data_IF_057012933945
#
_entry.id   IF_057012933945
#
_cell.length_a   1.000
_cell.length_b   1.000
_cell.length_c   1.000
_cell.angle_alpha   90.00
_cell.angle_beta   90.00
_cell.angle_gamma   90.00
#
_symmetry.space_group_name_H-M   'P 1'
#
loop_
_entity.id
_entity.type
_entity.pdbx_description
1 polymer ?
#
# COMPACT_ATOMS: atom_id res chain seq x y z
N UNK A 1 -17.55 7.24 6.66
CA UNK A 1 -18.74 8.20 5.29
C UNK A 1 -20.26 7.05 4.94
N UNK A 2 -21.21 7.25 4.39
CA UNK A 2 -21.98 7.33 4.09
C UNK A 2 -22.25 7.71 2.78
N UNK A 3 -22.15 6.20 2.15
CA UNK A 3 -22.80 6.65 0.32
C UNK A 3 -24.36 6.66 -0.02
N UNK A 4 -24.76 7.70 -0.51
CA UNK A 4 -26.24 8.11 -0.80
C UNK A 4 -26.49 7.18 -2.75
N UNK A 5 -25.63 7.33 -3.15
CA UNK A 5 -25.80 7.21 -4.93
C UNK A 5 -25.43 5.29 -5.06
N UNK A 6 -26.28 5.19 -6.01
CA UNK A 6 -26.46 3.67 -6.22
C UNK A 6 -25.53 2.86 -7.11
N UNK A 7 -25.04 3.82 -7.96
CA UNK A 7 -23.95 3.39 -8.94
C UNK A 7 -22.23 3.66 -8.44
N UNK A 8 -21.61 2.73 -9.25
CA UNK A 8 -20.16 3.05 -8.84
C UNK A 8 -19.73 3.89 -9.04
N UNK A 9 -19.62 4.56 -9.99
CA UNK A 9 -19.15 5.91 -10.75
C UNK A 9 -20.02 7.12 -9.55
N UNK A 10 -21.07 7.16 -9.67
CA UNK A 10 -21.47 8.40 -8.33
C UNK A 10 -20.98 7.93 -7.35
N UNK A 11 -20.97 6.43 -6.87
CA UNK A 11 -20.16 6.18 -5.41
C UNK A 11 -18.61 7.14 -5.38
N UNK A 12 -18.11 6.92 -6.54
CA UNK A 12 -16.29 7.01 -6.49
C UNK A 12 -16.53 8.89 -6.56
N UNK A 13 -17.48 9.92 -7.37
CA UNK A 13 -17.51 11.20 -6.87
C UNK A 13 -17.94 11.47 -5.98
N UNK A 14 -18.88 11.00 -4.92
CA UNK A 14 -18.98 11.00 -3.47
C UNK A 14 -17.77 10.59 -2.60
N UNK A 15 -16.72 9.50 -2.94
CA UNK A 15 -15.41 9.13 -2.13
C UNK A 15 -14.53 11.18 -2.62
N UNK A 16 -14.74 11.02 -3.61
CA UNK A 16 -13.58 11.82 -3.69
C UNK A 16 -13.85 13.84 -3.36
N UNK A 17 -15.31 13.77 -2.65
CA UNK A 17 -15.89 15.09 -2.66
C UNK A 17 -15.67 14.72 -1.05
N UNK A 18 -15.73 13.35 -0.21
CA UNK A 18 -15.42 13.34 1.24
C UNK A 18 -13.53 13.53 1.45
N UNK A 19 -12.85 12.74 0.45
CA UNK A 19 -11.49 12.77 0.24
C UNK A 19 -11.13 14.40 0.79
N UNK A 20 -11.58 15.48 -0.47
CA UNK A 20 -11.30 16.78 -0.64
C UNK A 20 -11.94 17.44 0.77
N UNK A 21 -13.36 17.53 1.10
CA UNK A 21 -13.77 18.08 2.49
C UNK A 21 -12.25 17.53 3.78
N UNK A 22 -12.37 16.48 3.71
CA UNK A 22 -11.54 15.86 4.79
C UNK A 22 -9.94 16.41 4.58
N UNK A 23 -9.80 16.17 3.91
CA UNK A 23 -8.28 16.96 2.99
C UNK A 23 -8.05 18.22 3.73
N UNK A 24 -8.83 19.03 3.68
CA UNK A 24 -8.97 20.17 4.08
C UNK A 24 -9.29 20.92 5.24
N UNK A 25 -10.06 19.94 5.85
CA UNK A 25 -10.13 20.11 7.30
C UNK A 25 -9.12 19.64 7.74
N UNK A 26 -8.95 18.53 7.28
CA UNK A 26 -7.45 17.70 8.18
C UNK A 26 -6.30 18.83 8.14
N UNK A 27 -5.37 19.44 6.98
CA UNK A 27 -4.74 20.71 6.48
C UNK A 27 -5.21 21.27 8.17
N UNK A 28 -6.29 22.01 7.95
CA UNK A 28 -6.60 23.29 9.04
C UNK A 28 -5.99 22.92 10.15
N UNK A 29 -6.82 21.53 10.63
CA UNK A 29 -6.22 20.95 11.94
C UNK A 29 -4.78 20.99 12.24
N UNK A 30 -4.22 19.98 11.60
CA UNK A 30 -2.92 19.82 11.49
C UNK A 30 -2.15 21.25 11.37
N UNK A 31 -2.63 22.22 10.73
CA UNK A 31 -1.79 23.36 10.77
C UNK A 31 -2.17 24.72 12.14
N UNK A 32 -3.15 24.26 12.61
CA UNK A 32 -3.87 25.10 14.01
C UNK A 32 -2.69 24.39 14.70
N UNK A 33 -2.60 22.78 15.01
CA UNK A 33 -2.28 22.30 16.66
C UNK A 33 -0.89 22.38 16.33
N UNK A 34 -0.24 22.48 15.25
CA UNK A 34 1.39 23.13 14.86
C UNK A 34 1.59 24.32 15.43
N UNK A 35 0.97 25.44 15.39
CA UNK A 35 1.04 26.65 15.92
C UNK A 35 2.25 26.95 15.24
N UNK A 36 2.49 27.13 13.80
CA UNK A 36 3.59 27.47 13.03
C UNK A 36 4.74 26.77 13.13
N UNK A 37 4.75 26.01 14.05
CA UNK A 37 5.97 24.98 14.73
C UNK A 37 6.45 23.74 13.22
N UNK A 38 6.81 23.92 12.30
CA UNK A 38 7.55 23.30 11.40
C UNK A 38 6.56 23.25 10.05
N UNK A 39 7.07 22.66 8.70
CA UNK A 39 6.68 22.36 7.60
C UNK A 39 5.40 21.34 7.62
N UNK A 40 4.14 21.43 7.08
CA UNK A 40 3.12 20.95 7.04
C UNK A 40 3.14 20.18 5.73
N UNK A 41 3.16 18.97 5.90
CA UNK A 41 3.17 17.80 4.33
C UNK A 41 2.19 17.24 3.95
N UNK A 42 2.02 16.29 2.49
CA UNK A 42 0.99 16.04 2.59
C UNK A 42 1.48 14.73 2.17
N UNK A 43 0.49 13.86 2.32
CA UNK A 43 1.21 12.13 1.21
C UNK A 43 -0.14 11.85 0.43
N UNK A 44 -0.07 11.68 -0.45
CA UNK A 44 -0.64 11.09 -1.50
C UNK A 44 -0.65 9.56 -2.34
N UNK A 45 -1.50 8.89 -2.56
CA UNK A 45 -1.30 7.47 -3.28
C UNK A 45 -1.86 7.57 -4.27
N UNK A 46 -0.83 7.70 -5.75
CA UNK A 46 -1.15 7.53 -6.85
C UNK A 46 -1.78 7.51 -7.65
N UNK A 47 -2.31 6.09 -7.50
CA UNK A 47 -3.02 5.52 -7.81
C UNK A 47 -4.43 4.93 -6.94
N UNK A 48 -4.70 6.04 -5.77
CA UNK A 48 -5.81 6.29 -5.35
C UNK A 48 -6.52 6.78 -6.65
N UNK A 49 -8.47 6.68 -6.49
CA UNK A 49 -9.21 7.40 -7.42
C UNK A 49 -9.12 8.84 -7.31
N UNK A 50 -8.91 9.50 -8.34
CA UNK A 50 -9.21 10.59 -8.20
C UNK A 50 -7.94 11.65 -7.75
N UNK A 51 -6.90 10.93 -7.56
CA UNK A 51 -5.67 11.98 -6.74
C UNK A 51 -5.58 13.42 -7.33
N UNK A 52 -5.45 13.44 -8.58
CA UNK A 52 -5.13 14.80 -8.80
C UNK A 52 -5.97 15.68 -8.82
N UNK A 53 -7.58 15.51 -8.67
CA UNK A 53 -8.33 16.23 -8.46
C UNK A 53 -8.60 16.84 -6.90
N UNK A 54 -8.32 15.63 -6.15
CA UNK A 54 -8.51 15.52 -5.22
C UNK A 54 -7.33 16.60 -4.38
N UNK A 55 -5.96 16.13 -4.90
CA UNK A 55 -4.38 16.78 -4.65
C UNK A 55 -4.62 18.75 -4.71
N UNK A 56 -5.42 18.98 -5.96
CA UNK A 56 -5.25 20.16 -7.03
C UNK A 56 -6.86 21.10 -5.68
N UNK A 57 -7.46 20.28 -6.03
CA UNK A 57 -8.67 21.10 -4.48
C UNK A 57 -8.52 21.22 -3.30
N UNK A 58 -7.85 20.07 -2.54
CA UNK A 58 -7.27 20.13 -1.05
C UNK A 58 -6.38 21.86 -1.29
N UNK A 59 -4.86 21.63 -2.32
CA UNK A 59 -4.03 22.59 -1.94
C UNK A 59 -4.75 24.76 -2.24
N UNK A 60 -6.01 24.41 -3.10
CA UNK A 60 -6.26 25.27 -3.22
C UNK A 60 -7.62 25.79 -2.01
N UNK A 61 -8.54 25.00 -1.18
CA UNK A 61 -9.10 24.80 -0.07
C UNK A 61 -8.11 25.58 0.94
N UNK A 62 -6.85 24.94 1.05
CA UNK A 62 -6.35 24.80 2.35
C UNK A 62 -4.72 26.06 2.08
N UNK A 63 -4.96 26.35 0.67
CA UNK A 63 -3.51 27.60 0.34
C UNK A 63 -3.23 28.62 1.40
N UNK A 64 -1.60 27.80 1.52
CA UNK A 64 -0.55 28.93 2.33
C UNK A 64 -0.15 27.74 3.42
N UNK A 65 -0.77 26.63 3.43
CA UNK A 65 -0.85 25.96 5.00
C UNK A 65 0.16 24.60 4.44
N UNK A 66 0.04 24.38 3.47
CA UNK A 66 0.70 23.23 2.94
C UNK A 66 1.88 23.94 2.25
N UNK A 67 3.10 23.16 3.09
CA UNK A 67 4.87 23.22 2.24
C UNK A 67 5.55 22.02 1.42
N UNK A 68 4.69 20.46 1.80
CA UNK A 68 5.35 19.62 0.68
C UNK A 68 4.32 18.69 0.33
N UNK A 69 4.39 17.83 -0.62
CA UNK A 69 3.90 16.85 -1.13
C UNK A 69 4.49 15.54 -1.35
N UNK A 70 4.28 14.44 -0.20
CA UNK A 70 5.14 13.60 -0.89
C UNK A 70 3.99 12.26 -1.59
N UNK A 71 4.68 11.55 -2.11
CA UNK A 71 3.48 10.60 -3.28
C UNK A 71 4.14 9.46 -3.64
N UNK A 72 3.55 8.32 -3.41
CA UNK A 72 4.13 7.18 -3.71
C UNK A 72 2.57 6.37 -4.18
N UNK A 73 2.87 4.80 -4.52
CA UNK A 73 1.95 3.29 -5.16
C UNK A 73 1.55 4.50 -6.59
N UNK A 74 2.51 4.09 -7.21
CA UNK A 74 2.47 4.45 -8.52
C UNK A 74 3.51 5.41 -9.18
N UNK A 75 3.25 6.15 -10.79
CA UNK A 75 4.50 7.13 -11.35
C UNK A 75 3.80 8.33 -11.60
N UNK A 76 3.76 9.02 -11.02
CA UNK A 76 3.20 10.24 -10.46
C UNK A 76 4.03 11.46 -11.29
N UNK A 77 4.00 11.21 -12.94
CA UNK A 77 4.38 12.25 -13.27
C UNK A 77 3.72 13.32 -14.12
N UNK A 78 2.40 13.90 -12.81
CA UNK A 78 2.01 15.29 -13.14
C UNK A 78 2.17 16.03 -11.78
N UNK A 79 2.63 15.49 -10.59
CA UNK A 79 2.80 15.69 -9.14
C UNK A 79 3.77 16.95 -9.43
N UNK A 80 5.31 17.11 -9.70
CA UNK A 80 5.51 18.41 -10.06
C UNK A 80 5.20 19.40 -10.31
N UNK A 81 3.98 19.01 -11.96
CA UNK A 81 3.35 20.14 -12.36
C UNK A 81 2.38 21.09 -11.35
N UNK A 82 1.67 19.77 -10.98
CA UNK A 82 0.42 20.39 -9.94
C UNK A 82 1.39 21.18 -8.68
N UNK A 83 2.37 20.21 -8.10
CA UNK A 83 2.88 21.02 -6.95
C UNK A 83 3.51 22.32 -7.43
N UNK A 84 4.15 22.78 -8.27
CA UNK A 84 4.76 24.01 -8.49
C UNK A 84 3.64 25.31 -9.09
N UNK A 85 2.44 24.61 -9.46
CA UNK A 85 1.44 25.98 -9.63
C UNK A 85 1.15 26.58 -8.28
N UNK A 86 1.37 25.73 -7.35
CA UNK A 86 0.86 26.14 -5.60
C UNK A 86 1.63 26.50 -5.37
N UNK A 87 3.06 26.43 -5.78
CA UNK A 87 4.47 26.78 -4.87
C UNK A 87 4.55 26.02 -3.48
N UNK A 88 4.23 24.64 -4.08
CA UNK A 88 4.75 24.07 -3.04
C UNK A 88 5.98 22.21 -3.49
N UNK A 89 6.64 22.26 -2.43
CA UNK A 89 7.45 21.14 -2.86
C UNK A 89 7.29 19.92 -3.09
N UNK A 90 7.79 19.33 -3.91
CA UNK A 90 7.82 17.84 -3.97
C UNK A 90 8.46 16.79 -3.87
N UNK A 91 7.94 15.71 -3.04
CA UNK A 91 9.12 14.55 -3.06
C UNK A 91 8.10 13.45 -2.87
N UNK A 92 9.07 13.09 -4.28
CA UNK A 92 8.42 11.14 -5.01
C UNK A 92 9.13 10.30 -4.34
N UNK A 93 8.44 9.49 -3.85
CA UNK A 93 8.57 8.29 -2.99
C UNK A 93 8.96 7.03 -4.19
N UNK A 94 9.85 6.41 -4.13
CA UNK A 94 10.60 5.86 -4.84
C UNK A 94 11.45 4.49 -4.33
N UNK A 95 11.25 3.57 -5.41
CA UNK A 95 12.11 2.38 -4.87
C UNK A 95 13.25 1.99 -4.98
N UNK A 96 13.32 2.89 -6.35
CA UNK A 96 15.18 2.46 -7.06
C UNK A 96 15.57 3.46 -7.96
N UNK A 97 16.57 4.13 -8.14
CA UNK A 97 17.20 4.72 -9.22
C UNK A 97 16.73 4.99 -10.45
N UNK A 98 16.51 3.83 -11.48
CA UNK A 98 15.59 3.84 -12.29
C UNK A 98 14.69 4.41 -11.96
N UNK A 99 13.31 3.73 -11.56
CA UNK A 99 12.00 4.45 -11.38
C UNK A 99 12.56 6.46 -11.25
N UNK A 100 13.08 7.02 -10.29
CA UNK A 100 13.43 8.07 -10.02
C UNK A 100 14.28 8.96 -11.69
N UNK A 101 14.87 7.84 -12.24
CA UNK A 101 15.49 8.51 -13.14
C UNK A 101 14.10 8.57 -14.58
N UNK A 102 13.45 7.61 -14.67
CA UNK A 102 11.76 7.67 -15.33
C UNK A 102 11.22 9.18 -14.90
N UNK A 103 10.96 9.23 -14.01
CA UNK A 103 9.90 10.39 -13.44
C UNK A 103 10.65 11.79 -13.78
N UNK A 104 11.85 12.06 -13.44
CA UNK A 104 12.93 13.19 -13.81
C UNK A 104 12.98 13.11 -15.04
N UNK A 105 13.44 12.61 -16.12
CA UNK A 105 13.70 12.73 -17.51
C UNK A 105 12.27 12.82 -18.01
N UNK A 106 10.75 12.34 -17.72
CA UNK A 106 9.61 12.56 -18.61
C UNK A 106 8.86 13.88 -17.86
N UNK A 107 9.17 14.36 -16.51
CA UNK A 107 8.49 14.96 -16.08
C UNK A 107 9.47 16.33 -15.26
N UNK A 108 9.84 16.01 -14.01
CA UNK A 108 10.34 16.49 -12.75
C UNK A 108 11.54 17.73 -13.42
N UNK A 109 12.14 17.10 -14.08
CA UNK A 109 13.20 18.41 -14.87
C UNK A 109 12.88 19.30 -15.12
N UNK A 110 11.54 19.66 -15.66
CA UNK A 110 10.87 20.99 -15.79
C UNK A 110 10.54 21.89 -14.83
N UNK A 111 10.58 21.24 -13.76
CA UNK A 111 9.75 21.78 -12.39
C UNK A 111 10.96 21.98 -11.39
N UNK A 112 12.35 21.58 -11.37
CA UNK A 112 13.45 21.28 -10.38
C UNK A 112 13.53 22.58 -9.17
N UNK A 113 12.91 23.33 -9.42
CA UNK A 113 12.98 24.60 -8.36
C UNK A 113 12.14 24.32 -6.90
N UNK A 114 10.82 23.48 -7.48
CA UNK A 114 10.17 23.08 -6.32
C UNK A 114 10.46 21.35 -5.95
N UNK A 115 11.52 20.62 -6.24
CA UNK A 115 11.55 19.52 -5.93
C UNK A 115 12.84 19.47 -4.59
N UNK A 116 11.72 18.85 -3.74
CA UNK A 116 12.17 19.25 -2.14
C UNK A 116 13.35 18.25 -1.82
N UNK A 117 13.19 16.98 -2.30
CA UNK A 117 13.64 15.88 -2.22
C UNK A 117 13.02 14.63 -1.97
N UNK A 118 14.46 13.11 -1.87
CA UNK A 118 13.72 12.25 -3.22
C UNK A 118 13.11 11.06 -1.45
N UNK A 119 12.25 10.38 -1.17
CA UNK A 119 11.61 9.32 -0.50
C UNK A 119 12.27 8.14 -0.80
N UNK A 120 13.72 7.56 -0.67
CA UNK A 120 13.88 6.07 -1.33
C UNK A 120 12.87 5.10 -0.13
N UNK A 121 12.28 4.45 -0.59
CA UNK A 121 11.41 3.76 0.64
C UNK A 121 11.92 2.02 0.18
N UNK A 122 12.63 1.25 1.33
CA UNK A 122 13.21 -0.13 0.98
C UNK A 122 11.74 -1.25 0.08
N UNK A 123 11.88 -1.83 -0.71
CA UNK A 123 10.90 -2.45 -1.00
C UNK A 123 10.71 -3.76 -0.71
N UNK A 124 11.26 -4.35 0.53
CA UNK A 124 11.23 -5.54 1.17
C UNK A 124 11.18 -5.35 2.91
N UNK A 125 11.41 -4.19 3.23
CA UNK A 125 11.16 -3.97 4.88
C UNK A 125 10.17 -3.01 5.04
N UNK A 126 9.82 -1.84 4.30
CA UNK A 126 8.87 -1.14 4.22
C UNK A 126 7.14 -1.26 4.60
N UNK A 127 6.54 -0.83 5.42
CA UNK A 127 5.36 -1.01 5.83
C UNK A 127 4.12 -0.53 4.68
N UNK A 128 3.35 -1.51 4.68
CA UNK A 128 1.92 -0.39 3.09
C UNK A 128 2.34 -0.81 1.80
N UNK A 129 2.13 -0.48 1.47
CA UNK A 129 2.51 -0.32 -0.49
C UNK A 129 3.99 -0.72 -1.06
N UNK A 130 4.88 -1.74 -1.72
CA UNK A 130 6.51 -1.83 -1.76
C UNK A 130 5.89 -1.96 -3.49
N UNK A 131 7.41 -0.98 -3.44
CA UNK A 131 8.05 -0.99 -4.83
C UNK A 131 8.56 -1.76 -5.72
N UNK A 132 8.71 -3.19 -4.93
CA UNK A 132 9.33 -4.39 -6.15
C UNK A 132 9.00 -4.24 -7.56
N UNK A 133 9.89 -4.57 -8.43
CA UNK A 133 10.17 -4.47 -9.91
C UNK A 133 9.72 -5.76 -10.04
N UNK A 134 9.24 -5.88 -11.29
CA UNK A 134 8.74 -7.06 -11.97
C UNK A 134 10.35 -8.26 -12.19
N UNK A 135 11.47 -7.43 -12.24
CA UNK A 135 12.78 -8.32 -11.84
C UNK A 135 13.25 -8.59 -10.45
N UNK A 136 12.61 -8.08 -9.33
CA UNK A 136 12.92 -8.51 -8.32
C UNK A 136 12.28 -9.41 -7.72
N UNK A 137 12.59 -10.23 -6.81
CA UNK A 137 11.62 -11.46 -5.71
C UNK A 137 11.75 -10.52 -4.68
N UNK A 138 10.61 -11.03 -3.82
CA UNK A 138 10.23 -10.76 -2.38
C UNK A 138 11.73 -11.79 -1.45
N UNK A 139 11.75 -12.57 -2.00
CA UNK A 139 12.58 -13.64 -1.42
C UNK A 139 14.50 -13.03 -1.43
N UNK A 140 14.49 -12.54 -2.63
CA UNK A 140 16.12 -11.67 -2.46
C UNK A 140 16.22 -10.44 -2.48
N UNK A 141 15.83 -10.17 -1.01
CA UNK A 141 16.00 -8.32 -0.84
C UNK A 141 17.66 -8.38 -0.46
N UNK A 142 17.88 -6.84 -1.60
CA UNK A 142 19.17 -5.98 -1.84
C UNK A 142 19.43 -5.19 -0.67
N UNK A 143 20.76 -4.96 -0.30
CA UNK A 143 20.98 -3.98 0.48
C UNK A 143 20.60 -2.26 -0.01
N UNK A 144 20.18 -1.34 0.90
CA UNK A 144 19.83 -0.63 0.69
C UNK A 144 20.58 0.48 0.51
N UNK A 145 22.08 0.25 1.29
CA UNK A 145 23.31 1.38 1.26
C UNK A 145 23.44 1.46 -0.36
N UNK A 146 23.78 0.67 -1.07
CA UNK A 146 23.68 0.44 -2.71
C UNK A 146 22.96 1.06 -3.31
N UNK A 147 21.62 0.76 -3.12
CA UNK A 147 20.34 1.42 -3.89
C UNK A 147 20.65 2.52 -3.68
N UNK A 148 20.78 3.25 -2.52
CA UNK A 148 20.33 4.72 -2.47
C UNK A 148 21.85 5.08 -2.77
N UNK A 149 23.07 5.02 -2.94
CA UNK A 149 24.35 5.38 -3.37
C UNK A 149 24.06 5.11 -5.25
N UNK A 150 23.55 4.69 -5.59
CA UNK A 150 23.32 4.83 -7.22
C UNK A 150 22.17 5.84 -7.37
N UNK A 151 20.84 6.08 -6.84
CA UNK A 151 20.02 7.14 -6.65
C UNK A 151 21.02 8.34 -6.38
N UNK A 152 21.75 8.53 -5.36
CA UNK A 152 22.85 9.86 -5.08
C UNK A 152 23.01 10.35 -6.38
N UNK A 153 23.72 9.16 -7.28
CA UNK A 153 25.03 9.50 -8.54
C UNK A 153 23.57 9.81 -9.27
N UNK A 154 22.70 9.19 -9.92
CA UNK A 154 21.93 10.08 -11.18
C UNK A 154 21.52 10.78 -10.33
N UNK A 155 21.30 11.55 -9.21
CA UNK A 155 20.45 13.00 -8.55
C UNK A 155 21.61 13.70 -8.51
N UNK A 156 23.38 13.51 -8.43
CA UNK A 156 24.32 14.28 -8.93
C UNK A 156 24.23 14.22 -10.47
N UNK A 157 24.11 13.58 -11.16
CA UNK A 157 24.59 13.90 -12.92
C UNK A 157 23.68 15.09 -13.08
N UNK A 158 22.36 15.26 -12.89
CA UNK A 158 21.28 16.14 -12.97
C UNK A 158 21.42 17.59 -12.21
N UNK A 159 22.59 17.43 -11.12
CA UNK A 159 22.60 19.15 -10.71
C UNK A 159 21.52 19.05 -9.14
N UNK A 160 21.22 18.13 -8.49
CA UNK A 160 20.27 17.72 -7.48
C UNK A 160 21.09 16.82 -6.37
N UNK A 161 22.80 17.00 -6.74
CA UNK A 161 23.51 16.38 -5.67
C UNK A 161 23.42 16.94 -4.31
N UNK A 162 23.13 18.04 -3.63
CA UNK A 162 22.77 18.32 -2.32
C UNK A 162 21.32 18.46 -2.32
N UNK A 163 20.53 18.11 -2.75
CA UNK A 163 18.94 17.46 -2.74
C UNK A 163 19.20 16.77 -1.17
N UNK A 164 18.39 16.37 -0.85
CA UNK A 164 18.27 15.30 0.78
C UNK A 164 17.61 13.92 0.21
N UNK A 165 17.77 13.00 0.11
CA UNK A 165 17.21 11.75 -0.02
C UNK A 165 16.96 11.26 1.47
N UNK A 166 15.57 10.98 1.60
CA UNK A 166 14.85 10.39 2.65
C UNK A 166 14.85 8.86 2.61
N UNK A 167 15.74 8.30 3.57
CA UNK A 167 15.59 6.73 3.80
C UNK A 167 14.15 6.13 4.63
N UNK A 168 13.90 5.37 3.80
CA UNK A 168 12.34 4.67 4.32
C UNK A 168 12.32 3.34 4.17
N UNK A 169 12.02 2.43 5.29
CA UNK A 169 11.54 1.31 5.59
C UNK A 169 12.70 0.57 6.12
N UNK A 170 12.41 -0.39 6.71
CA UNK A 170 13.19 -0.99 8.24
C UNK A 170 13.62 0.03 9.14
N UNK A 171 13.94 0.82 9.27
CA UNK A 171 14.28 2.38 10.17
C UNK A 171 13.38 1.39 11.61
N UNK A 172 14.24 1.48 12.62
CA UNK A 172 14.20 0.93 14.06
C UNK A 172 14.65 1.95 14.88
N UNK A 173 16.20 2.03 14.85
CA UNK A 173 17.38 2.51 15.46
C UNK A 173 17.90 3.35 14.63
N UNK A 174 18.51 4.84 15.55
CA UNK A 174 19.34 5.40 13.54
C UNK A 174 21.10 4.86 14.01
N UNK A 175 21.25 4.55 15.17
CA UNK A 175 22.72 3.52 15.57
C UNK A 175 22.94 2.73 14.72
N UNK A 176 21.51 2.02 14.06
CA UNK A 176 21.97 0.87 12.70
C UNK A 176 22.35 1.67 11.40
N UNK A 177 22.55 3.05 11.71
CA UNK A 177 22.97 3.77 10.13
C UNK A 177 24.03 4.32 10.53
N UNK A 178 24.73 4.33 11.02
CA UNK A 178 25.86 5.42 11.96
C UNK A 178 26.59 5.80 10.41
N UNK A 179 26.67 4.40 9.40
CA UNK A 179 27.83 4.29 8.33
C UNK A 179 26.96 5.12 7.08
N UNK A 180 26.00 6.08 7.02
CA UNK A 180 25.11 6.67 6.64
C UNK A 180 24.98 8.10 6.75
N UNK A 181 24.96 8.48 7.76
CA UNK A 181 24.80 9.82 9.00
C UNK A 181 26.33 10.56 8.24
N UNK A 182 26.20 11.67 7.44
CA UNK A 182 27.46 12.52 6.86
C UNK A 182 28.17 11.38 5.81
N UNK A 183 27.78 10.33 5.62
CA UNK A 183 28.47 9.87 4.45
C UNK A 183 28.68 10.53 3.25
N UNK A 184 29.28 10.95 2.46
CA UNK A 184 29.73 11.76 1.04
C UNK A 184 29.55 10.90 0.10
N UNK A 185 29.15 9.27 0.35
CA UNK A 185 28.84 8.93 -1.04
C UNK A 185 26.91 9.24 -1.21
N UNK A 186 26.37 9.04 -0.01
CA UNK A 186 25.20 9.40 0.04
C UNK A 186 24.41 10.41 0.26
N UNK A 187 25.30 11.95 0.82
CA UNK A 187 24.75 12.55 1.80
C UNK A 187 23.77 14.08 0.91
N UNK A 188 23.14 14.69 1.34
CA UNK A 188 22.91 14.96 2.13
C UNK A 188 21.38 13.72 2.15
N UNK A 189 21.13 13.29 3.56
CA UNK A 189 20.47 11.92 4.17
C UNK A 189 19.22 12.48 5.35
N UNK A 190 17.91 11.92 5.66
CA UNK A 190 17.56 12.14 6.22
C UNK A 190 16.80 10.45 6.54
N UNK A 191 15.82 10.28 7.82
CA UNK A 191 15.44 9.29 7.75
C UNK A 191 13.99 9.27 8.19
N UNK A 192 12.74 8.51 7.65
CA UNK A 192 11.77 8.73 7.75
C UNK A 192 10.69 7.57 8.37
N UNK A 193 10.53 7.23 9.44
CA UNK A 193 9.75 6.66 10.36
C UNK A 193 8.40 6.12 10.05
N UNK A 194 7.57 4.82 9.50
CA UNK A 194 6.35 4.79 9.80
C UNK A 194 6.08 3.82 11.13
N UNK A 195 6.43 2.21 10.72
CA UNK A 195 5.94 1.52 11.69
C UNK A 195 6.06 2.44 13.47
N UNK A 196 7.79 2.38 13.46
CA UNK A 196 7.56 2.53 14.84
C UNK A 196 6.96 3.79 15.68
N UNK A 197 6.23 4.74 15.18
CA UNK A 197 4.81 5.83 15.45
C UNK A 197 3.58 5.61 15.20
N UNK A 198 3.84 3.98 14.77
CA UNK A 198 2.20 3.61 15.10
C UNK A 198 1.64 3.49 16.10
N UNK A 199 3.09 3.25 17.55
CA UNK A 199 2.69 2.80 19.20
C UNK A 199 3.16 3.95 19.41
N UNK A 200 2.50 4.99 19.61
CA UNK A 200 2.58 6.63 20.25
C UNK A 200 1.00 6.95 21.06
N UNK A 201 1.35 7.41 21.95
CA UNK A 201 -0.23 8.23 22.62
C UNK A 201 -0.98 8.87 21.53
N UNK A 202 -0.61 9.83 20.96
CA UNK A 202 -1.11 10.65 19.84
C UNK A 202 -1.53 9.95 18.35
N UNK A 203 -1.08 8.50 18.60
CA UNK A 203 -1.92 7.92 17.61
C UNK A 203 -2.99 7.19 17.13
N UNK A 204 -3.81 7.37 16.36
CA UNK A 204 -5.42 7.15 16.55
C UNK A 204 -5.51 5.78 16.19
N UNK A 205 -4.63 4.59 16.43
CA UNK A 205 -4.53 3.89 16.16
C UNK A 205 -5.61 2.94 17.63
N UNK A 206 -7.01 2.33 17.25
CA UNK A 206 -6.85 1.38 18.19
C UNK A 206 -6.20 0.87 19.64
N UNK A 207 -6.58 0.54 20.74
CA UNK A 207 -5.81 0.06 21.93
C UNK A 207 -5.47 -1.09 21.99
N UNK A 208 -6.51 -2.08 21.10
CA UNK A 208 -6.36 -3.29 20.73
C UNK A 208 -4.97 -3.51 19.95
N UNK A 209 -4.73 -2.24 18.75
CA UNK A 209 -3.93 -2.53 17.32
C UNK A 209 -2.69 -2.19 18.27
N UNK A 210 -2.64 -1.32 19.56
CA UNK A 210 -1.50 -0.79 19.80
C UNK A 210 -0.85 -2.17 20.85
N UNK A 211 -1.65 -3.07 21.73
CA UNK A 211 -1.74 -4.55 22.32
C UNK A 211 -1.40 -5.52 20.85
N UNK A 212 -1.93 -5.19 20.59
CA UNK A 212 -0.87 -6.47 19.25
C UNK A 212 0.01 -6.30 18.84
N UNK A 213 0.66 -4.97 18.72
CA UNK A 213 1.91 -4.31 18.33
C UNK A 213 3.11 -5.05 19.35
N UNK A 214 2.71 -4.91 20.32
CA UNK A 214 3.61 -5.20 21.72
C UNK A 214 3.46 -7.04 21.67
N UNK A 215 2.85 -7.94 20.69
CA UNK A 215 2.97 -9.50 20.75
C UNK A 215 3.49 -9.63 19.48
N UNK A 216 3.74 -9.27 18.55
CA UNK A 216 4.38 -9.23 17.13
C UNK A 216 5.60 -9.85 17.24
N UNK A 217 5.62 -11.54 16.74
CA UNK A 217 6.89 -11.74 16.55
C UNK A 217 7.70 -11.91 15.38
N UNK A 218 9.20 -12.23 15.26
CA UNK A 218 9.93 -11.95 13.95
C UNK A 218 9.63 -12.83 13.07
N UNK A 219 9.01 -12.45 11.87
CA UNK A 219 8.35 -13.37 10.93
C UNK A 219 6.87 -12.71 10.56
N UNK A 220 6.48 -12.03 11.95
CA UNK A 220 4.69 -11.71 11.81
C UNK A 220 4.58 -11.18 11.08
N UNK A 221 5.20 -10.42 10.02
CA UNK A 221 4.69 -9.24 8.79
C UNK A 221 4.99 -9.73 6.92
N UNK A 222 3.87 -10.48 6.76
CA UNK A 222 3.81 -11.32 5.20
C UNK A 222 4.22 -10.06 4.03
N UNK A 223 5.47 -9.60 3.42
CA UNK A 223 5.06 -9.06 2.28
C UNK A 223 4.13 -10.09 1.13
N UNK A 224 3.31 -9.68 0.63
CA UNK A 224 2.25 -10.69 -0.12
C UNK A 224 2.10 -9.42 -1.59
N UNK A 225 1.32 -10.03 -2.15
CA UNK A 225 0.67 -9.74 -3.87
C UNK A 225 -0.74 -9.74 -4.28
N UNK A 226 -1.43 -9.80 -2.61
CA UNK A 226 -2.81 -9.66 -2.85
C UNK A 226 -3.30 -8.46 -2.77
N UNK A 227 -2.83 -7.30 -2.96
CA UNK A 227 -3.50 -5.95 -3.19
C UNK A 227 -4.04 -5.40 -4.45
N UNK A 228 -5.03 -5.23 -4.89
CA UNK A 228 -6.02 -4.72 -5.59
C UNK A 228 -5.44 -4.13 -6.72
N UNK A 229 -4.29 -3.09 -6.56
CA UNK A 229 -3.66 -2.43 -7.13
C UNK A 229 -2.75 -3.37 -7.91
N UNK A 230 -2.09 -4.17 -7.70
CA UNK A 230 -1.13 -5.38 -7.78
C UNK A 230 0.18 -5.27 -7.51
N UNK A 231 -0.13 -4.28 -6.12
CA UNK A 231 1.89 -3.96 -5.57
C UNK A 231 1.87 -4.80 -4.90
N UNK A 232 3.17 -5.27 -4.27
CA UNK A 232 3.44 -5.85 -3.18
C UNK A 232 2.97 -5.16 -2.00
N UNK A 233 2.82 -5.65 -1.19
CA UNK A 233 2.13 -5.24 0.40
C UNK A 233 3.35 -5.85 1.72
N UNK A 234 3.47 -5.68 2.01
CA UNK A 234 3.41 -5.76 3.99
C UNK A 234 2.37 -5.28 4.97
N UNK A 235 2.08 -6.35 5.43
CA UNK A 235 0.83 -6.32 6.47
C UNK A 235 1.40 -7.27 7.66
N UNK A 236 0.83 -7.59 8.79
CA UNK A 236 0.81 -8.50 10.09
C UNK A 236 -0.34 -9.55 9.41
N UNK A 237 0.66 -11.12 9.71
CA UNK A 237 -0.35 -12.02 9.69
C UNK A 237 -1.23 -11.95 10.32
N UNK A 238 -2.35 -12.31 9.88
CA UNK A 238 -3.28 -13.01 10.81
C UNK A 238 -4.17 -13.94 10.16
N UNK A 239 -5.60 -13.52 10.28
CA UNK A 239 -6.45 -14.88 10.26
C UNK A 239 -7.26 -14.44 8.64
N UNK A 240 -7.19 -13.37 8.25
CA UNK A 240 -7.66 -12.72 6.84
C UNK A 240 -6.30 -12.76 6.48
N UNK A 241 -5.24 -12.29 6.27
CA UNK A 241 -4.30 -12.41 5.32
C UNK A 241 -3.55 -14.02 4.89
N UNK A 242 -3.88 -14.82 5.74
CA UNK A 242 -3.79 -16.25 5.71
C UNK A 242 -5.02 -16.83 4.84
N UNK A 243 -6.23 -16.34 5.08
CA UNK A 243 -7.05 -16.77 4.28
C UNK A 243 -7.07 -16.14 2.91
N UNK A 244 -6.70 -15.45 2.26
CA UNK A 244 -6.19 -14.96 1.17
C UNK A 244 -4.78 -15.97 0.39
N UNK A 245 -3.33 -16.20 1.23
CA UNK A 245 -3.24 -16.86 1.30
C UNK A 245 -3.27 -18.26 0.59
N UNK A 246 -4.15 -19.50 1.52
CA UNK A 246 -5.38 -20.51 1.41
C UNK A 246 -5.79 -20.67 -0.20
N UNK A 247 -6.68 -19.36 -0.09
CA UNK A 247 -7.45 -19.01 -1.54
C UNK A 247 -6.83 -18.95 -2.63
N UNK A 248 -5.41 -18.43 -2.46
CA UNK A 248 -4.66 -18.47 -3.79
C UNK A 248 -3.64 -19.71 -3.86
N UNK A 249 -3.99 -20.61 -2.43
CA UNK A 249 -3.16 -21.99 -3.26
C UNK A 249 -4.40 -22.63 -3.49
N UNK A 250 -5.34 -22.52 -2.77
CA UNK A 250 -7.04 -23.20 -3.78
C UNK A 250 -7.16 -22.84 -5.37
N UNK A 251 -6.47 -23.29 -6.14
CA UNK A 251 -6.52 -22.60 -7.27
C UNK A 251 -5.95 -23.73 -8.50
N UNK A 252 -6.46 -23.91 -9.78
CA UNK A 252 -6.04 -24.77 -10.86
C UNK A 252 -6.26 -23.91 -11.99
N UNK A 253 -5.70 -24.60 -13.09
CA UNK A 253 -6.06 -24.02 -14.18
C UNK A 253 -7.06 -24.78 -15.07
N UNK A 254 -7.59 -23.91 -15.65
CA UNK A 254 -9.02 -24.85 -16.69
C UNK A 254 -9.05 -24.23 -18.31
N UNK A 255 -9.71 -25.27 -19.15
CA UNK A 255 -10.03 -25.24 -20.11
C UNK A 255 -11.24 -25.55 -19.90
N UNK A 256 -12.08 -24.31 -21.07
CA UNK A 256 -13.58 -24.17 -21.46
C UNK A 256 -14.26 -25.25 -22.46
N UNK A 257 -12.63 -25.91 -22.97
CA UNK A 257 -13.42 -27.20 -23.96
C UNK A 257 -11.94 -28.33 -23.47
N UNK A 258 -12.62 -29.85 -23.57
CA UNK A 258 -11.48 -30.67 -24.08
C UNK A 258 -10.29 -30.47 -24.99
N UNK A 259 -8.95 -30.86 -24.62
CA UNK A 259 -7.81 -30.87 -24.57
C UNK A 259 -6.57 -32.04 -24.50
N UNK A 260 -5.84 -32.47 -25.35
CA UNK A 260 -4.95 -33.09 -24.90
C UNK A 260 -4.65 -33.15 -23.29
N UNK A 261 -3.89 -31.97 -22.84
CA UNK A 261 -4.15 -32.04 -21.51
C UNK A 261 -5.22 -31.63 -20.81
N UNK A 262 -6.58 -31.20 -20.87
CA UNK A 262 -7.29 -30.57 -19.93
C UNK A 262 -8.74 -32.07 -20.22
N UNK A 263 -8.53 -32.98 -19.74
CA UNK A 263 -9.66 -34.06 -20.15
C UNK A 263 -10.63 -34.10 -19.02
N UNK A 264 -10.48 -33.71 -17.40
CA UNK A 264 -10.94 -34.22 -16.44
C UNK A 264 -11.93 -33.26 -16.36
N UNK A 265 -13.25 -33.71 -17.02
CA UNK A 265 -14.39 -32.42 -16.58
C UNK A 265 -15.02 -32.39 -15.32
N UNK A 266 -15.24 -30.73 -14.99
CA UNK A 266 -15.60 -30.89 -14.05
C UNK A 266 -16.30 -29.26 -13.26
N UNK A 267 -17.97 -29.64 -13.30
CA UNK A 267 -19.25 -29.36 -13.67
C UNK A 267 -18.91 -27.63 -12.32
N UNK A 268 -19.44 -26.67 -13.60
CA UNK A 268 -18.97 -25.11 -12.42
C UNK A 268 -20.02 -24.47 -12.72
N UNK A 269 -20.03 -23.64 -11.34
CA UNK A 269 -21.58 -22.59 -11.15
C UNK A 269 -22.88 -23.25 -11.64
N UNK A 270 -23.90 -22.37 -10.67
CA UNK A 270 -25.18 -23.32 -10.55
C UNK A 270 -25.57 -23.90 -11.65
N UNK A 271 -25.70 -23.49 -13.54
CA UNK A 271 -25.49 -24.35 -14.37
C UNK A 271 -25.24 -25.08 -14.40
N UNK A 272 -23.83 -25.90 -13.67
CA UNK A 272 -23.00 -27.10 -14.02
C UNK A 272 -22.42 -27.45 -15.44
N UNK A 273 -22.25 -25.97 -16.27
CA UNK A 273 -21.42 -25.56 -16.98
C UNK A 273 -19.86 -26.41 -16.86
N UNK A 274 -19.70 -27.59 -17.63
CA UNK A 274 -18.32 -28.32 -17.57
C UNK A 274 -16.67 -26.92 -17.88
N UNK A 275 -16.26 -27.27 -16.87
CA UNK A 275 -14.45 -27.17 -17.55
C UNK A 275 -14.03 -28.30 -17.26
N UNK A 276 -13.00 -28.07 -18.34
CA UNK A 276 -11.82 -29.37 -18.34
C UNK A 276 -10.57 -28.99 -17.24
N UNK A 277 -10.00 -29.65 -16.41
CA UNK A 277 -9.04 -29.72 -15.72
C UNK A 277 -8.05 -30.51 -16.59
N UNK A 278 -6.46 -30.54 -16.25
CA UNK A 278 -5.72 -31.57 -15.99
C UNK A 278 -6.26 -32.44 -14.93
N UNK A 279 -5.83 -33.97 -14.61
CA UNK A 279 -6.54 -35.19 -14.20
C UNK A 279 -5.64 -34.72 -12.44
N UNK A 280 -4.91 -34.09 -12.70
CA UNK A 280 -3.86 -33.93 -11.13
C UNK A 280 -4.60 -33.10 -10.59
N UNK A 281 -5.04 -31.81 -11.40
CA UNK A 281 -6.06 -30.74 -10.35
C UNK A 281 -7.22 -30.95 -10.30
N UNK A 282 -7.70 -31.85 -11.34
CA UNK A 282 -9.63 -32.44 -10.44
C UNK A 282 -9.27 -32.99 -9.66
N UNK A 283 -8.02 -33.83 -9.32
CA UNK A 283 -7.63 -34.58 -7.64
C UNK A 283 -7.64 -33.36 -6.53
N UNK A 284 -6.91 -32.68 -6.81
CA UNK A 284 -6.81 -31.52 -6.12
C UNK A 284 -8.46 -30.53 -5.65
N UNK A 285 -9.02 -30.87 -6.85
CA UNK A 285 -10.01 -29.69 -6.59
C UNK A 285 -11.33 -30.56 -6.16
N UNK A 286 -11.21 -31.53 -6.54
CA UNK A 286 -12.97 -33.19 -5.91
C UNK A 286 -11.97 -33.00 -4.21
N UNK A 287 -10.60 -33.25 -3.62
CA UNK A 287 -10.28 -32.49 -2.20
C UNK A 287 -10.74 -31.55 -1.59
N UNK A 288 -10.49 -30.66 -2.27
CA UNK A 288 -11.35 -29.03 -1.79
C UNK A 288 -12.33 -29.02 -1.64
N UNK A 289 -13.26 -29.74 -2.61
CA UNK A 289 -14.68 -30.00 -2.63
C UNK A 289 -15.51 -30.78 -1.28
N UNK A 290 -14.71 -32.16 -0.98
CA UNK A 290 -14.98 -32.75 0.10
C UNK A 290 -14.61 -31.71 1.08
N UNK A 291 -13.61 -30.86 1.69
CA UNK A 291 -13.08 -29.92 2.58
C UNK A 291 -14.33 -29.09 2.66
N UNK A 292 -15.30 -28.62 1.71
CA UNK A 292 -16.20 -27.64 1.87
C UNK A 292 -16.12 -26.53 1.07
N UNK A 293 -15.09 -26.35 0.64
CA UNK A 293 -14.25 -25.08 -0.98
C UNK A 293 -15.21 -25.79 -2.08
N UNK A 294 -16.60 -25.68 -1.91
CA UNK A 294 -17.28 -25.94 -3.29
C UNK A 294 -18.07 -25.17 -4.10
N UNK A 295 -17.70 -23.74 -3.90
CA UNK A 295 -17.49 -22.44 -4.84
C UNK A 295 -16.49 -22.41 -5.82
N UNK A 296 -16.48 -22.90 -7.41
CA UNK A 296 -15.60 -22.56 -7.74
C UNK A 296 -15.68 -20.69 -8.58
N UNK A 297 -14.91 -20.12 -8.21
CA UNK A 297 -14.83 -18.98 -8.65
C UNK A 297 -14.09 -18.42 -9.97
N UNK A 298 -14.24 -17.82 -10.92
CA UNK A 298 -13.50 -17.72 -12.40
C UNK A 298 -12.47 -16.47 -11.85
N UNK A 299 -10.79 -16.41 -12.35
CA UNK A 299 -9.93 -15.20 -12.50
C UNK A 299 -9.68 -14.85 -13.65
N UNK A 300 -8.76 -13.40 -14.06
CA UNK A 300 -8.63 -12.65 -14.94
C UNK A 300 -7.66 -13.98 -15.90
N UNK A 301 -7.00 -14.93 -15.00
CA UNK A 301 -5.91 -15.71 -15.96
C UNK A 301 -6.49 -17.10 -16.27
N UNK A 302 -7.39 -17.30 -16.50
CA UNK A 302 -8.07 -18.23 -16.71
C UNK A 302 -8.13 -19.68 -15.57
N UNK A 303 -7.82 -19.36 -14.54
CA UNK A 303 -7.82 -20.00 -12.80
C UNK A 303 -9.24 -20.22 -12.35
N UNK A 304 -9.61 -21.32 -11.59
CA UNK A 304 -10.51 -21.39 -10.70
C UNK A 304 -9.62 -21.21 -9.58
N UNK A 305 -10.07 -20.71 -8.77
CA UNK A 305 -10.46 -20.63 -7.25
C UNK A 305 -11.38 -21.56 -6.65
N UNK A 306 -11.20 -22.22 -5.20
CA UNK A 306 -12.01 -22.64 -4.28
C UNK A 306 -12.42 -22.07 -3.44
N UNK A 307 -13.54 -21.82 -2.61
CA UNK A 307 -14.14 -21.20 -1.80
C UNK A 307 -14.98 -21.65 -1.02
N UNK A 308 -15.78 -21.88 -0.18
CA UNK A 308 -16.70 -21.67 0.73
C UNK A 308 -18.28 -20.99 0.47
N UNK A 309 -19.18 -21.59 0.51
CA UNK A 309 -20.32 -20.82 0.12
C UNK A 309 -20.34 -19.57 0.72
N UNK A 310 -20.01 -18.97 2.06
CA UNK A 310 -19.81 -17.74 2.99
C UNK A 310 -18.58 -17.21 2.47
N UNK A 311 -17.84 -17.28 1.89
CA UNK A 311 -16.45 -16.31 1.25
C UNK A 311 -16.85 -16.06 0.02
N UNK A 312 -17.47 -17.19 -0.75
CA UNK A 312 -18.20 -16.45 -1.66
C UNK A 312 -18.99 -15.22 -2.31
N UNK A 313 -20.18 -15.34 -1.02
CA UNK A 313 -20.91 -14.30 -0.75
C UNK A 313 -20.11 -13.31 -0.51
N UNK A 314 -19.69 -13.09 0.41
CA UNK A 314 -19.03 -11.95 1.18
C UNK A 314 -17.89 -11.44 -0.50
N UNK A 315 -17.12 -12.17 -1.17
CA UNK A 315 -16.46 -11.45 -2.43
C UNK A 315 -17.35 -11.08 -2.90
N UNK A 316 -18.24 -11.79 -3.29
CA UNK A 316 -19.60 -11.22 -4.50
C UNK A 316 -20.15 -9.73 -3.66
N UNK A 317 -20.67 -9.88 -2.83
CA UNK A 317 -21.21 -8.81 -1.89
C UNK A 317 -20.20 -6.96 -1.80
N UNK A 318 -18.96 -7.40 -1.71
CA UNK A 318 -18.16 -6.48 -1.82
C UNK A 318 -17.39 -6.37 -2.75
N UNK A 319 -17.59 -6.96 -4.48
CA UNK A 319 -17.45 -6.42 -5.18
C UNK A 319 -18.52 -5.76 -6.13
N UNK A 320 -19.98 -6.14 -5.39
CA UNK A 320 -20.77 -5.03 -5.89
C UNK A 320 -20.85 -3.53 -5.34
N UNK A 321 -20.81 -3.62 -4.09
CA UNK A 321 -20.54 -2.77 -2.80
C UNK A 321 -19.49 -2.10 -3.12
N UNK A 322 -18.41 -1.71 -3.89
CA UNK A 322 -17.90 -1.24 -4.57
C UNK A 322 -18.02 0.16 -4.88
N UNK A 323 -16.79 1.14 -4.33
CA UNK A 323 -17.68 2.80 -4.44
C UNK A 323 -16.07 3.02 -5.10
N UNK A 324 -15.10 2.79 -5.94
CA UNK A 324 -14.18 3.16 -6.82
C UNK A 324 -13.35 4.08 -6.33
N UNK A 325 -12.65 3.53 -4.74
CA UNK A 325 -11.41 4.09 -4.20
C UNK A 325 -9.67 4.25 -4.80
N UNK A 326 -9.89 2.98 -6.18
CA UNK A 326 -8.44 2.74 -6.47
C UNK A 326 -8.47 3.46 -7.70
N UNK A 327 -7.79 4.29 -8.99
CA UNK A 327 -7.70 4.10 -10.29
C UNK A 327 -8.12 3.43 -11.31
N UNK A 328 -7.41 2.19 -10.67
CA UNK A 328 -7.86 0.78 -10.95
C UNK A 328 -7.58 -0.75 -10.34
N UNK A 329 -8.84 -1.04 -10.56
CA UNK A 329 -8.79 -2.00 -8.87
C UNK A 329 -9.31 -3.73 -9.65
N UNK A 330 -8.19 -4.27 -9.66
CA UNK A 330 -8.22 -5.79 -10.23
C UNK A 330 -9.72 -6.84 -9.17
N UNK A 331 -9.33 -6.62 -7.66
CA UNK A 331 -10.98 -6.75 -7.00
C UNK A 331 -12.11 -6.72 -8.05
N UNK A 332 -12.82 -5.55 -7.92
CA UNK A 332 -14.27 -5.00 -8.18
C UNK A 332 -14.07 -5.18 -10.05
N UNK A 333 -13.10 -5.19 -10.84
CA UNK A 333 -12.98 -4.61 -12.70
C UNK A 333 -13.19 -3.25 -12.23
N UNK A 334 -13.19 -2.30 -11.20
CA UNK A 334 -13.22 -0.91 -11.46
C UNK A 334 -12.12 -0.30 -12.08
N UNK A 335 -12.52 0.59 -13.24
CA UNK A 335 -11.58 1.66 -13.58
C UNK A 335 -11.97 3.48 -13.52
N UNK A 336 -11.02 4.23 -13.25
CA UNK A 336 -11.77 5.67 -13.17
C UNK A 336 -12.16 6.22 -14.82
N UNK A 337 -11.52 5.55 -15.75
CA UNK A 337 -11.54 5.68 -17.20
C UNK A 337 -13.08 5.79 -17.42
N UNK A 338 -13.07 6.42 -18.69
CA UNK A 338 -14.35 6.23 -19.10
C UNK A 338 -15.21 5.23 -19.46
N UNK A 339 -14.82 3.99 -19.34
CA UNK A 339 -15.36 2.65 -19.02
C UNK A 339 -15.84 2.15 -18.21
N UNK A 340 -15.65 2.81 -17.05
CA UNK A 340 -15.72 2.50 -15.53
C UNK A 340 -15.12 1.06 -15.42
N UNK A 341 -13.91 0.44 -16.01
CA UNK A 341 -13.66 -0.77 -16.02
C UNK A 341 -12.52 -0.97 -16.18
N UNK A 342 -11.44 -2.35 -15.95
CA UNK A 342 -10.81 -2.68 -16.28
C UNK A 342 -10.31 -3.15 -17.34
N UNK A 343 -11.71 -3.91 -18.58
CA UNK A 343 -12.00 -4.57 -19.43
C UNK A 343 -11.42 -6.12 -18.99
N UNK A 344 -11.22 -6.36 -17.74
CA UNK A 344 -10.94 -7.59 -17.06
C UNK A 344 -11.86 -7.81 -15.71
N UNK A 345 -12.22 -9.63 -15.99
CA UNK A 345 -12.98 -9.55 -14.62
C UNK A 345 -12.35 -9.30 -13.53
N UNK A 346 -13.44 -9.10 -12.48
CA UNK A 346 -12.75 -9.14 -10.87
C UNK A 346 -12.29 -10.19 -10.51
N UNK A 347 -11.02 -10.10 -10.07
CA UNK A 347 -10.18 -10.82 -9.56
C UNK A 347 -10.35 -11.65 -8.21
N UNK A 348 -11.39 -12.12 -7.77
CA UNK A 348 -11.48 -12.74 -6.39
C UNK A 348 -10.11 -13.14 -5.50
N UNK A 349 -8.69 -13.53 -6.07
CA UNK A 349 -7.85 -13.40 -5.33
C UNK A 349 -7.51 -12.37 -4.50
N UNK A 350 -7.99 -10.97 -4.51
CA UNK A 350 -7.69 -10.13 -4.36
C UNK A 350 -8.77 -9.73 -3.11
N UNK A 351 -9.09 -8.37 -2.66
CA UNK A 351 -9.89 -7.44 -1.85
C UNK A 351 -10.22 -6.41 -1.92
N UNK A 352 -11.26 -6.14 -1.21
CA UNK A 352 -11.61 -5.01 -0.87
C UNK A 352 -10.80 -4.13 0.15
N UNK A 353 -9.81 -3.35 -0.61
CA UNK A 353 -8.71 -2.44 0.20
C UNK A 353 -9.48 -1.61 1.01
N UNK A 354 -10.01 -0.60 0.61
CA UNK A 354 -11.03 0.48 1.59
C UNK A 354 -11.68 -0.25 2.73
N UNK A 355 -12.74 -1.06 2.37
CA UNK A 355 -13.75 -1.73 3.49
C UNK A 355 -12.73 -2.94 4.62
N UNK A 356 -11.60 -3.01 4.25
CA UNK A 356 -10.73 -3.94 5.26
C UNK A 356 -9.88 -2.81 6.29
N UNK A 357 -9.20 -1.44 5.28
CA UNK A 357 -8.93 -0.12 5.88
C UNK A 357 -9.35 0.74 6.89
N UNK A 358 -10.96 0.79 6.41
CA UNK A 358 -11.76 1.40 7.22
C UNK A 358 -12.36 1.07 8.42
N UNK A 359 -12.51 -0.41 8.38
CA UNK A 359 -12.91 -1.17 9.11
C UNK A 359 -11.98 -1.44 10.70
N UNK A 360 -10.63 -1.42 10.60
CA UNK A 360 -9.82 -1.45 11.49
C UNK A 360 -9.37 -0.50 11.91
N UNK A 361 -9.39 0.79 11.33
CA UNK A 361 -9.75 1.70 11.76
C UNK A 361 -10.63 2.39 12.53
N UNK A 362 -11.87 1.92 12.32
CA UNK A 362 -13.04 2.33 13.19
C UNK A 362 -13.57 1.32 14.25
N UNK A 363 -12.42 0.38 14.93
CA UNK A 363 -13.28 -0.49 15.79
C UNK A 363 -13.34 -2.02 15.25
N UNK A 364 -12.69 -2.29 13.76
CA UNK A 364 -13.17 -3.37 12.90
C UNK A 364 -12.25 -4.53 13.79
N UNK A 365 -12.43 -5.81 13.85
CA UNK A 365 -11.40 -7.10 14.01
C UNK A 365 -10.07 -6.94 13.25
N UNK A 366 -8.97 -7.35 14.90
CA UNK A 366 -7.31 -7.58 13.94
C UNK A 366 -7.42 -7.87 13.39
N UNK A 367 -7.95 -9.48 13.19
CA UNK A 367 -8.29 -10.76 12.83
C UNK A 367 -8.88 -10.80 11.13
N UNK A 368 -9.43 -10.24 11.15
CA UNK A 368 -10.52 -9.87 9.88
C UNK A 368 -9.92 -9.04 8.84
N UNK A 369 -8.90 -8.36 9.09
CA UNK A 369 -9.03 -6.85 8.48
C UNK A 369 -7.14 -6.83 8.22
N UNK A 370 -6.96 -5.96 7.00
CA UNK A 370 -5.49 -5.93 6.81
C UNK A 370 -4.48 -4.89 7.45
N UNK A 371 -3.61 -5.24 8.15
CA UNK A 371 -3.17 -4.63 8.93
C UNK A 371 -1.70 -4.33 8.53
N UNK A 372 -1.42 -2.67 8.13
CA UNK A 372 -0.18 -2.57 7.65
C UNK A 372 1.02 -2.63 8.51
N UNK A 373 1.98 -2.80 8.48
CA UNK A 373 2.96 -2.89 9.21
C UNK A 373 4.81 -3.10 8.06
N UNK A 374 5.15 -2.60 8.76
CA UNK A 374 7.18 -2.76 8.37
C UNK A 374 7.39 -4.16 9.25
N UNK A 375 8.50 -4.79 8.14
CA UNK A 375 9.29 -6.26 9.09
C UNK A 375 9.70 -5.79 10.37
N UNK A 376 9.86 -4.46 10.66
CA UNK A 376 10.70 -4.59 12.19
C UNK A 376 9.99 -4.54 13.02
N UNK A 377 8.52 -4.83 12.69
CA UNK A 377 7.25 -4.37 13.94
C UNK A 377 7.37 -5.06 14.82
N UNK A 378 8.23 -6.52 14.74
CA UNK A 378 8.87 -7.62 15.87
C UNK A 378 8.85 -6.52 17.14
N UNK A 379 9.88 -5.71 16.76
CA UNK A 379 10.89 -4.67 17.62
C UNK A 379 10.22 -4.19 18.70
N UNK A 380 9.10 -3.64 18.46
CA UNK A 380 7.90 -4.00 20.08
C UNK A 380 7.57 -4.22 20.31
N UNK A 381 7.76 -6.19 20.19
CA UNK A 381 7.91 -6.65 21.68
C UNK A 381 8.69 -7.00 22.12
N UNK A 382 10.23 -6.44 22.01
CA UNK A 382 11.55 -6.61 22.28
C UNK A 382 12.92 -5.74 22.25
N UNK A 383 12.39 -4.48 22.09
CA UNK A 383 12.76 -3.10 22.32
C UNK A 383 12.22 -3.09 23.96
N UNK A 384 13.27 -2.66 25.06
CA UNK A 384 13.38 -2.60 26.39
C UNK A 384 12.58 -0.77 26.56
N UNK A 385 12.61 -0.29 25.47
CA UNK A 385 11.52 1.35 25.27
C UNK A 385 10.45 0.74 25.37
N UNK A 386 9.78 -0.05 25.22
CA UNK A 386 8.18 -0.43 25.30
C UNK A 386 7.95 -1.73 26.59
N UNK A 387 8.69 -1.62 27.44
CA UNK A 387 8.79 -2.74 28.32
C UNK A 387 7.57 -2.58 29.07
N UNK A 388 6.64 -3.20 29.83
CA UNK A 388 5.74 -3.22 30.81
C UNK A 388 4.52 -2.33 29.91
N UNK A 389 4.33 -2.30 28.87
CA UNK A 389 3.40 -1.69 27.70
C UNK A 389 3.72 -0.54 28.02
N UNK A 390 5.11 0.20 27.95
CA UNK A 390 4.97 2.08 27.80
C UNK A 390 4.60 1.93 26.56
N UNK A 391 3.76 3.17 26.29
CA UNK A 391 3.75 3.86 25.08
C UNK A 391 4.27 5.57 25.23
N UNK A 392 4.93 5.42 24.45
CA UNK A 392 5.85 7.11 24.59
C UNK A 392 4.23 8.27 24.06
N UNK A 393 4.93 9.34 24.56
CA UNK A 393 4.31 10.50 23.70
C UNK A 393 5.58 10.43 22.23
N UNK A 394 4.96 11.37 20.71
CA UNK A 394 5.70 11.49 19.71
C UNK A 394 6.72 12.15 20.57
N UNK A 395 6.84 12.94 21.55
CA UNK A 395 7.83 13.90 21.45
C UNK A 395 9.12 13.01 22.96
N UNK A 396 8.72 11.57 23.27
CA UNK A 396 9.49 10.74 24.21
C UNK A 396 10.35 9.78 23.21
N UNK A 397 9.11 9.52 22.02
CA UNK A 397 10.03 8.88 20.83
C UNK A 397 11.16 9.80 19.72
N UNK A 398 10.96 10.90 19.85
CA UNK A 398 11.63 11.93 18.97
C UNK A 398 13.03 11.66 20.10
N UNK A 399 12.75 12.10 21.39
CA UNK A 399 13.87 12.31 22.21
C UNK A 399 14.48 10.90 22.14
N UNK A 400 14.28 9.91 21.84
CA UNK A 400 14.85 8.53 22.06
C UNK A 400 15.57 8.50 20.74
N UNK A 401 14.75 8.88 19.71
CA UNK A 401 15.58 8.94 18.41
C UNK A 401 16.84 9.37 18.02
N UNK A 402 17.13 10.51 19.07
CA UNK A 402 18.09 11.38 19.33
C UNK A 402 19.57 11.08 19.93
N UNK A 403 19.26 10.05 21.03
CA UNK A 403 20.21 8.98 21.23
C UNK A 403 21.11 8.36 20.46
N UNK A 404 20.09 7.75 19.18
CA UNK A 404 20.52 6.93 18.66
C UNK A 404 19.90 5.46 18.29
N UNK A 405 18.69 5.32 19.57
CA UNK A 405 18.22 4.55 19.81
C UNK A 405 16.86 4.55 19.55
#
# INVERSE_FOLDING_TARGET
>A
QVYHCKTRRLRHKELIAYAIQGGISQTQIAHEISGGKGPLHLNFLWEAGGTTSILQAILEGAKGLVHGITCGAGMPFRLAEIASRYKVYYYPIISSARAFSVLWKRAYHKYADWFGGVVYEDPWLAGGHNGLSNSETPDSPQDPFSRVRELRAVMRDIGQGETPIFMAGGLWFLRDWQDWIGNKELGPIAFQFGTRTILTQESPVSEKWKKKLLSLKEGDVLLNRFSPTGFYSSAVSNSFLAELVERNKHQVCFSRRPTNEYIAALPVGARGRPVYLMPDDKALADDWIAKGFTLAMKTPESTLIFVTPEKSAEILTDQRDCMGCLSSCKFSNWSQNENGSTGKKADPRSFCIQKTLQSIAHDGGLEDNLMFSGHNAYKFATDPFYDNGFIPSVQQLVDRLQTGD
#
